data_IF_541295566881
#
_entry.id   IF_541295566881
#
_cell.length_a   1.000
_cell.length_b   1.000
_cell.length_c   1.000
_cell.angle_alpha   90.00
_cell.angle_beta   90.00
_cell.angle_gamma   90.00
#
_symmetry.space_group_name_H-M   'P 1'
#
loop_
_entity.id
_entity.type
_entity.pdbx_description
1 polymer ?
#
# COMPACT_ATOMS: atom_id res chain seq x y z
N UNK A 1 27.24 -55.84 31.28
CA UNK A 1 25.73 -55.08 31.12
C UNK A 1 25.41 -53.94 31.71
N UNK A 2 26.35 -53.19 31.62
CA UNK A 2 25.38 -51.73 32.33
C UNK A 2 25.54 -50.60 31.12
N UNK A 3 26.35 -50.39 29.77
CA UNK A 3 26.51 -49.64 28.96
C UNK A 3 25.25 -49.28 27.99
N UNK A 4 24.18 -50.04 28.10
CA UNK A 4 23.29 -49.64 27.03
C UNK A 4 21.80 -49.14 27.55
N UNK A 5 21.73 -48.30 28.41
CA UNK A 5 20.84 -47.74 29.58
C UNK A 5 20.80 -46.18 29.16
N UNK A 6 22.31 -45.54 29.45
CA UNK A 6 22.17 -44.06 29.20
C UNK A 6 22.10 -43.16 27.59
N UNK A 7 22.42 -43.48 26.82
CA UNK A 7 22.21 -43.35 25.13
C UNK A 7 20.82 -43.21 24.57
N UNK A 8 20.04 -44.12 25.57
CA UNK A 8 18.54 -44.02 25.20
C UNK A 8 17.92 -42.99 25.54
N UNK A 9 18.45 -42.28 26.74
CA UNK A 9 17.61 -41.32 27.61
C UNK A 9 18.02 -39.73 27.17
N UNK A 10 19.53 -39.81 26.75
CA UNK A 10 19.95 -38.83 26.04
C UNK A 10 19.17 -38.40 24.42
N UNK A 11 18.70 -39.29 23.71
CA UNK A 11 18.33 -38.83 22.42
C UNK A 11 16.79 -38.77 22.50
N UNK A 12 16.14 -38.93 23.47
CA UNK A 12 14.54 -38.55 24.07
C UNK A 12 14.44 -36.78 23.90
N UNK A 13 15.61 -36.63 25.22
CA UNK A 13 15.46 -35.20 25.40
C UNK A 13 16.14 -34.33 24.43
N UNK A 14 16.44 -34.70 23.46
CA UNK A 14 17.48 -34.10 22.56
C UNK A 14 16.68 -33.36 21.68
N UNK A 15 15.40 -33.97 21.29
CA UNK A 15 14.16 -34.60 19.82
C UNK A 15 12.94 -33.08 20.51
N UNK A 16 12.54 -33.09 21.21
CA UNK A 16 11.47 -31.77 21.91
C UNK A 16 12.07 -30.66 22.27
N UNK A 17 13.57 -31.01 22.04
CA UNK A 17 14.24 -29.46 22.68
C UNK A 17 14.21 -28.28 21.06
N UNK A 18 14.82 -29.92 20.09
CA UNK A 18 14.94 -28.87 18.64
C UNK A 18 13.94 -29.07 18.13
N UNK A 19 12.67 -29.54 18.47
CA UNK A 19 11.32 -29.34 17.98
C UNK A 19 10.84 -28.54 17.99
N UNK A 20 11.12 -27.44 19.48
CA UNK A 20 10.78 -26.32 20.04
C UNK A 20 11.52 -25.33 19.72
N UNK A 21 12.70 -25.45 19.69
CA UNK A 21 13.38 -24.44 18.88
C UNK A 21 12.99 -24.11 17.37
N UNK A 22 12.82 -25.28 16.80
CA UNK A 22 12.32 -24.70 15.32
C UNK A 22 10.73 -23.87 15.32
N UNK A 23 10.20 -24.52 16.28
CA UNK A 23 8.71 -23.65 16.40
C UNK A 23 8.87 -21.95 17.11
N UNK A 24 9.76 -21.75 17.77
CA UNK A 24 9.62 -20.63 18.23
C UNK A 24 10.74 -19.61 16.94
N UNK A 25 11.69 -20.12 16.48
CA UNK A 25 11.85 -19.45 15.11
C UNK A 25 11.03 -18.92 13.73
N UNK A 26 9.94 -19.48 14.08
CA UNK A 26 8.60 -19.43 12.64
C UNK A 26 7.73 -18.09 13.50
N UNK A 27 8.18 -18.06 14.91
CA UNK A 27 6.56 -16.62 15.41
C UNK A 27 6.91 -15.75 15.42
N UNK A 28 8.50 -15.28 14.63
CA UNK A 28 8.53 -14.12 14.78
C UNK A 28 8.39 -13.25 13.62
N UNK A 29 7.33 -12.74 12.49
CA UNK A 29 7.45 -11.50 11.62
C UNK A 29 7.82 -10.32 12.20
N UNK A 30 8.76 -9.77 12.34
CA UNK A 30 8.89 -8.22 12.80
C UNK A 30 7.18 -7.33 12.00
N UNK A 31 6.32 -7.08 12.94
CA UNK A 31 5.27 -6.29 12.49
C UNK A 31 6.21 -4.82 12.56
N UNK A 32 6.76 -4.75 10.89
CA UNK A 32 7.06 -3.02 10.70
C UNK A 32 5.97 -1.97 11.20
N UNK A 33 6.64 -1.32 12.07
CA UNK A 33 5.64 -0.28 12.94
C UNK A 33 6.46 1.06 12.24
N UNK A 34 5.92 1.34 11.38
CA UNK A 34 5.98 3.10 10.74
C UNK A 34 6.43 4.07 11.57
N UNK A 35 7.77 4.47 11.73
CA UNK A 35 7.36 5.87 12.65
C UNK A 35 6.22 6.41 12.52
N UNK A 36 5.62 7.60 13.59
CA UNK A 36 4.52 8.72 13.13
C UNK A 36 5.69 9.87 12.84
N UNK A 37 4.87 10.45 11.42
CA UNK A 37 4.94 11.58 10.64
C UNK A 37 5.31 13.05 12.19
N UNK A 38 6.65 13.21 11.90
CA UNK A 38 6.57 14.87 13.30
C UNK A 38 6.34 16.16 11.99
N UNK A 39 6.17 17.06 12.69
CA UNK A 39 5.72 18.26 11.93
C UNK A 39 6.23 19.12 13.89
N UNK A 40 7.68 19.94 13.14
CA UNK A 40 7.89 20.67 14.28
C UNK A 40 6.89 21.82 15.22
N UNK A 41 6.97 21.62 16.39
CA UNK A 41 6.12 22.44 16.98
C UNK A 41 4.61 21.61 16.79
N UNK A 42 4.54 20.79 16.59
CA UNK A 42 2.80 20.31 16.28
C UNK A 42 2.65 18.98 17.20
N UNK A 43 1.94 18.92 17.36
CA UNK A 43 0.93 17.11 18.39
C UNK A 43 -0.42 16.75 18.01
N UNK A 44 -0.52 15.63 18.02
CA UNK A 44 -1.48 14.71 17.76
C UNK A 44 -2.85 15.18 18.50
N UNK A 45 -3.96 15.69 17.80
CA UNK A 45 -5.27 15.83 17.97
C UNK A 45 -6.43 14.96 17.93
N UNK A 46 -6.04 13.69 16.94
CA UNK A 46 -7.28 12.63 17.09
C UNK A 46 -7.92 13.11 16.12
N UNK A 47 -8.40 11.93 15.09
CA UNK A 47 -9.02 11.89 13.98
C UNK A 47 -10.76 12.79 13.91
N UNK A 48 -11.26 12.86 15.41
CA UNK A 48 -12.41 13.95 15.63
C UNK A 48 -11.97 14.89 15.40
N UNK A 49 -11.29 15.86 16.17
CA UNK A 49 -10.66 17.30 15.59
C UNK A 49 -10.88 17.65 13.88
N UNK A 50 -10.83 16.46 13.03
CA UNK A 50 -10.24 16.89 11.32
C UNK A 50 -12.10 16.89 11.14
N UNK A 51 -13.04 16.38 11.59
CA UNK A 51 -14.47 16.30 11.08
C UNK A 51 -15.04 17.54 11.42
N UNK A 52 -14.60 18.39 12.02
CA UNK A 52 -15.45 19.58 12.16
C UNK A 52 -15.44 20.33 10.52
N UNK A 53 -14.32 20.50 9.68
CA UNK A 53 -13.70 21.26 8.52
C UNK A 53 -13.62 20.10 7.08
N UNK A 54 -13.35 18.57 7.89
CA UNK A 54 -13.29 17.73 6.72
C UNK A 54 -14.23 16.34 6.89
N UNK A 55 -15.79 16.87 6.88
CA UNK A 55 -17.16 16.28 7.39
C UNK A 55 -17.01 15.29 6.35
N UNK A 56 -17.10 15.55 4.92
CA UNK A 56 -17.55 14.53 3.94
C UNK A 56 -16.19 13.41 3.68
N UNK A 57 -15.13 13.88 3.71
CA UNK A 57 -13.82 12.60 4.01
C UNK A 57 -14.18 11.78 4.99
N UNK A 58 -14.37 11.91 6.05
CA UNK A 58 -14.72 11.51 7.59
C UNK A 58 -15.69 10.61 7.47
N UNK A 59 -16.61 10.89 6.47
CA UNK A 59 -17.50 9.98 6.66
C UNK A 59 -17.54 9.00 5.54
N UNK A 60 -17.08 9.70 4.43
CA UNK A 60 -16.56 8.42 3.30
C UNK A 60 -15.27 7.33 3.43
N UNK A 61 -14.49 8.11 4.35
CA UNK A 61 -13.47 6.93 4.69
C UNK A 61 -13.56 5.60 5.03
N UNK A 62 -14.30 5.31 6.01
CA UNK A 62 -14.69 4.10 6.11
C UNK A 62 -15.17 2.93 5.08
N UNK A 63 -15.32 3.38 3.90
CA UNK A 63 -15.07 2.82 2.34
C UNK A 63 -13.92 2.49 2.30
N UNK A 64 -12.50 3.12 2.57
CA UNK A 64 -11.24 3.18 2.57
C UNK A 64 -10.73 1.68 2.95
N UNK A 65 -9.48 1.08 2.40
CA UNK A 65 -8.91 -0.17 2.79
C UNK A 65 -8.42 0.59 3.78
N UNK A 66 -7.82 1.68 3.50
CA UNK A 66 -7.03 2.21 5.27
C UNK A 66 -7.73 2.91 6.59
N UNK A 67 -9.16 2.67 6.24
CA UNK A 67 -10.02 2.73 7.38
C UNK A 67 -9.71 1.88 8.41
N UNK A 68 -9.28 0.58 7.88
CA UNK A 68 -8.64 -0.02 9.03
C UNK A 68 -7.57 0.08 10.06
N UNK A 69 -6.94 0.83 9.66
CA UNK A 69 -5.63 1.92 10.34
C UNK A 69 -6.56 2.65 11.59
N UNK A 70 -7.90 2.79 11.26
CA UNK A 70 -8.18 3.82 12.26
C UNK A 70 -8.73 3.03 13.53
N UNK A 71 -9.10 1.94 13.57
CA UNK A 71 -10.02 0.72 14.13
C UNK A 71 -8.82 -0.32 15.10
N UNK A 72 -7.70 0.04 14.21
CA UNK A 72 -6.45 -1.18 14.93
C UNK A 72 -6.72 0.13 16.76
N UNK A 73 -6.42 -0.92 17.77
CA UNK A 73 -6.64 -0.35 18.80
C UNK A 73 -5.03 0.11 19.43
N UNK A 74 -4.10 0.84 18.04
CA UNK A 74 -3.13 1.37 18.74
C UNK A 74 -2.97 2.45 19.79
N UNK A 75 -2.42 2.09 21.00
CA UNK A 75 -2.37 2.47 21.53
C UNK A 75 -1.26 3.90 21.35
N UNK A 76 -0.71 3.92 20.17
CA UNK A 76 0.45 5.08 19.79
C UNK A 76 -0.11 6.72 19.24
N UNK A 77 -0.36 7.63 19.73
CA UNK A 77 -0.91 8.68 18.78
C UNK A 77 0.36 8.67 17.19
N UNK A 78 -0.54 8.77 16.22
CA UNK A 78 -0.12 8.91 14.99
C UNK A 78 0.26 8.11 14.31
N UNK A 79 -0.05 6.97 14.73
CA UNK A 79 -0.29 5.31 14.20
C UNK A 79 -1.33 4.63 13.62
N UNK A 80 -2.61 6.09 14.25
CA UNK A 80 -3.99 5.32 12.89
C UNK A 80 -4.61 6.35 13.11
N UNK A 81 -5.58 6.16 11.95
CA UNK A 81 -6.64 7.48 11.60
C UNK A 81 -5.95 8.41 10.64
N UNK A 82 -6.33 9.64 10.41
CA UNK A 82 -5.95 10.97 9.74
C UNK A 82 -4.38 11.52 9.65
N UNK A 83 -3.96 11.10 10.93
CA UNK A 83 -2.77 11.56 11.26
C UNK A 83 -1.23 10.78 10.94
N UNK A 84 -1.80 9.69 10.52
CA UNK A 84 -0.68 8.42 10.21
C UNK A 84 0.03 8.64 8.52
N UNK A 85 -1.12 9.33 8.06
CA UNK A 85 -0.70 9.59 6.85
C UNK A 85 -0.16 11.60 6.74
N UNK A 86 -1.05 12.35 7.43
CA UNK A 86 -1.41 13.39 7.69
C UNK A 86 -0.14 14.09 8.44
N UNK A 87 0.53 13.44 9.51
CA UNK A 87 1.19 13.88 10.83
C UNK A 87 0.08 14.69 11.35
N UNK A 88 0.95 15.09 12.61
CA UNK A 88 0.26 15.95 14.07
C UNK A 88 -0.07 17.29 13.32
N UNK A 89 -2.32 17.31 13.12
CA UNK A 89 -2.99 18.41 13.10
C UNK A 89 -3.04 19.88 13.75
N UNK A 90 -2.42 19.84 15.25
CA UNK A 90 -2.66 21.09 15.87
C UNK A 90 -2.17 22.32 15.59
N UNK A 91 -0.90 22.28 14.83
CA UNK A 91 -1.01 23.56 14.40
C UNK A 91 -1.60 23.69 13.07
N UNK A 92 -2.34 22.79 11.95
CA UNK A 92 -3.06 22.80 11.16
C UNK A 92 -4.28 23.64 11.36
N UNK A 93 -5.27 23.31 12.67
CA UNK A 93 -6.43 23.08 13.35
C UNK A 93 -5.98 25.08 14.18
N UNK A 94 -4.83 25.27 14.57
CA UNK A 94 -4.80 26.39 14.91
C UNK A 94 -4.07 27.30 13.99
N UNK A 95 -4.48 27.29 13.54
CA UNK A 95 -4.03 28.12 11.96
C UNK A 95 -4.92 28.68 11.27
N UNK A 96 -6.42 28.43 11.66
CA UNK A 96 -7.56 27.55 10.83
C UNK A 96 -7.13 26.69 9.29
N UNK A 97 -6.56 25.99 9.33
CA UNK A 97 -6.83 25.39 8.32
C UNK A 97 -5.35 25.33 6.88
N UNK A 98 -4.21 26.23 7.77
CA UNK A 98 -2.91 26.23 6.64
C UNK A 98 -2.76 25.18 6.04
N UNK A 99 -2.77 25.02 4.94
CA UNK A 99 -2.10 23.64 4.44
C UNK A 99 -0.57 23.04 4.64
N UNK A 100 0.07 24.60 4.51
CA UNK A 100 1.58 24.47 4.86
C UNK A 100 2.03 23.85 6.52
N UNK A 101 1.00 23.76 7.18
CA UNK A 101 1.14 23.07 8.45
C UNK A 101 1.01 21.50 8.63
N UNK A 102 0.41 21.15 7.74
CA UNK A 102 -0.09 19.43 7.75
C UNK A 102 1.02 19.27 6.44
N UNK A 103 1.20 17.50 6.76
CA UNK A 103 1.57 16.92 5.30
C UNK A 103 0.49 16.35 4.37
N UNK A 104 1.09 16.83 3.17
CA UNK A 104 -0.16 16.53 2.27
C UNK A 104 0.74 15.19 1.42
N UNK A 105 0.44 13.78 1.89
CA UNK A 105 0.59 12.55 1.26
C UNK A 105 0.89 12.74 -0.28
N UNK A 106 -0.51 13.51 -0.95
CA UNK A 106 -0.73 13.39 -2.68
C UNK A 106 0.88 14.42 -3.29
N UNK A 107 1.31 14.59 -2.61
CA UNK A 107 2.71 15.70 -2.72
C UNK A 107 4.25 14.95 -2.50
N UNK A 108 4.12 14.18 -1.24
CA UNK A 108 4.71 13.14 -0.87
C UNK A 108 4.72 11.91 -0.90
N UNK A 109 5.42 10.92 -1.98
CA UNK A 109 4.93 9.63 -1.89
C UNK A 109 5.78 9.13 -1.03
N UNK A 110 6.50 9.38 -0.02
CA UNK A 110 7.20 9.17 1.07
C UNK A 110 6.48 8.64 2.20
N UNK A 111 5.20 9.33 2.12
CA UNK A 111 4.12 9.19 3.46
C UNK A 111 3.54 7.43 2.73
N UNK A 112 3.67 7.21 1.81
CA UNK A 112 2.80 6.25 1.24
C UNK A 112 3.51 5.02 1.61
N UNK A 113 4.93 5.54 0.67
CA UNK A 113 6.52 4.46 0.94
C UNK A 113 6.41 3.50 2.55
N UNK A 114 6.26 4.26 3.65
CA UNK A 114 6.43 4.09 4.90
C UNK A 114 5.85 2.95 5.09
N UNK A 115 4.33 2.59 4.81
CA UNK A 115 4.02 0.88 4.87
C UNK A 115 3.83 0.32 3.20
N UNK A 116 4.04 0.74 2.34
CA UNK A 116 4.38 0.18 0.97
C UNK A 116 5.66 -0.38 0.34
N UNK A 117 6.43 -0.59 1.06
CA UNK A 117 7.45 -0.71 0.38
C UNK A 117 8.13 -1.43 -0.42
N UNK A 118 6.85 -2.90 -0.57
CA UNK A 118 6.85 -3.64 -2.27
C UNK A 118 6.49 -2.91 -2.96
N UNK A 119 5.63 -1.92 -2.83
CA UNK A 119 5.29 -0.98 -4.16
C UNK A 119 6.45 0.00 -4.47
N UNK A 120 7.16 0.75 -3.11
CA UNK A 120 8.70 1.36 -3.91
C UNK A 120 9.77 0.65 -4.34
N UNK A 121 9.54 -0.47 -4.36
CA UNK A 121 10.79 -1.51 -4.60
C UNK A 121 10.30 -1.28 -6.23
N UNK A 122 9.09 -1.43 -6.58
CA UNK A 122 8.45 -1.77 -7.75
C UNK A 122 8.79 -0.27 -8.53
N UNK A 123 8.57 0.81 -8.06
CA UNK A 123 9.14 1.84 -8.38
C UNK A 123 10.69 2.25 -9.18
N UNK A 124 11.19 0.82 -8.38
CA UNK A 124 12.44 1.36 -8.60
C UNK A 124 13.26 0.52 -9.92
N UNK A 125 12.12 -0.10 -10.48
CA UNK A 125 12.58 -0.77 -11.53
C UNK A 125 12.89 -0.34 -13.07
N UNK A 126 13.38 -0.66 -13.84
CA UNK A 126 14.03 0.10 -14.93
C UNK A 126 12.52 1.14 -15.67
N UNK A 127 11.60 -0.29 -15.86
CA UNK A 127 10.31 0.46 -16.72
C UNK A 127 9.15 0.92 -15.62
N UNK A 128 8.76 2.16 -15.03
CA UNK A 128 7.73 3.01 -14.15
C UNK A 128 7.17 3.99 -14.67
N UNK A 129 6.39 4.10 -13.82
CA UNK A 129 5.93 5.73 -14.09
C UNK A 129 6.59 6.50 -12.89
N UNK A 130 6.66 8.05 -13.30
CA UNK A 130 7.50 8.67 -13.09
C UNK A 130 7.06 9.08 -11.32
N UNK A 131 6.65 8.72 -10.74
CA UNK A 131 6.45 9.05 -9.08
C UNK A 131 7.32 9.04 -8.49
N UNK A 132 9.13 8.38 -8.36
CA UNK A 132 9.51 8.79 -7.65
C UNK A 132 10.74 9.96 -8.59
N UNK A 133 10.22 10.71 -9.43
CA UNK A 133 11.30 11.69 -10.11
C UNK A 133 10.01 13.00 -9.77
N UNK A 134 8.84 12.76 -9.48
CA UNK A 134 7.95 13.62 -8.57
C UNK A 134 7.31 14.02 -9.87
N UNK A 135 6.88 13.41 -11.16
CA UNK A 135 6.00 14.00 -12.14
C UNK A 135 4.92 13.30 -12.07
N UNK A 136 4.34 12.21 -11.08
CA UNK A 136 3.24 11.98 -11.11
C UNK A 136 3.12 11.46 -9.27
N UNK A 137 1.80 11.23 -8.62
CA UNK A 137 1.93 10.98 -7.59
C UNK A 137 1.19 10.05 -7.56
N UNK A 138 0.93 8.96 -6.25
CA UNK A 138 0.05 7.98 -5.90
C UNK A 138 -1.05 8.58 -6.08
N UNK A 139 -1.67 9.47 -5.79
CA UNK A 139 -3.51 10.18 -5.97
C UNK A 139 -3.98 10.57 -7.48
N UNK A 140 -2.74 10.38 -8.17
CA UNK A 140 -3.86 10.14 -10.02
C UNK A 140 -4.05 9.10 -10.43
N UNK A 141 -3.75 8.50 -9.31
CA UNK A 141 -4.25 6.60 -9.50
C UNK A 141 -5.44 6.16 -8.58
N UNK A 142 -5.18 6.79 -7.30
CA UNK A 142 -5.18 5.88 -5.83
C UNK A 142 -6.11 7.20 -4.83
N UNK A 143 -7.59 6.77 -4.74
CA UNK A 143 -8.53 7.28 -3.77
C UNK A 143 -7.67 6.68 -2.06
N UNK A 144 -6.78 7.47 -1.36
CA UNK A 144 -6.79 6.88 0.20
C UNK A 144 -7.56 7.28 1.11
N UNK A 145 -8.98 7.85 0.42
CA UNK A 145 -10.20 8.31 1.62
C UNK A 145 -11.28 7.25 1.06
N UNK A 146 -11.35 6.67 -0.27
CA UNK A 146 -12.21 6.19 -0.56
C UNK A 146 -11.96 4.70 -0.71
N UNK A 147 -13.21 4.50 -1.93
CA UNK A 147 -13.11 2.66 -2.11
C UNK A 147 -11.77 2.64 -3.19
N UNK A 148 -10.99 1.70 -3.19
CA UNK A 148 -9.25 1.30 -3.94
C UNK A 148 -10.08 0.53 -5.43
N UNK A 149 -9.93 1.53 -6.06
CA UNK A 149 -10.71 1.69 -8.04
C UNK A 149 -9.64 0.11 -8.06
N UNK A 150 -8.83 -0.37 -7.74
CA UNK A 150 -7.80 -1.53 -8.20
C UNK A 150 -8.21 -3.04 -7.39
N UNK A 151 -9.67 -2.91 -6.67
CA UNK A 151 -10.11 -3.90 -6.15
C UNK A 151 -11.07 -4.62 -7.17
N UNK A 152 -10.87 -5.96 -7.57
CA UNK A 152 -11.58 -7.01 -8.72
C UNK A 152 -13.11 -7.05 -7.82
N UNK A 153 -13.79 -5.96 -8.13
CA UNK A 153 -15.13 -6.41 -7.33
C UNK A 153 -15.86 -7.07 -8.91
N UNK A 154 -15.78 -7.05 -10.02
CA UNK A 154 -16.47 -7.17 -11.28
C UNK A 154 -16.61 -5.95 -12.13
N UNK A 155 -17.09 -6.49 -13.47
CA UNK A 155 -17.70 -5.56 -14.04
C UNK A 155 -17.53 -3.63 -13.99
N UNK A 156 -17.77 -3.03 -13.06
CA UNK A 156 -17.97 -1.86 -12.79
C UNK A 156 -16.78 -1.32 -12.28
N UNK A 157 -15.59 -2.14 -11.49
CA UNK A 157 -14.50 -1.93 -11.18
C UNK A 157 -13.31 -2.25 -11.96
N UNK A 158 -13.33 -2.92 -12.72
CA UNK A 158 -12.72 -3.18 -14.09
C UNK A 158 -12.43 -1.39 -15.20
N UNK A 159 -14.17 -0.99 -15.11
CA UNK A 159 -14.10 -0.04 -16.24
C UNK A 159 -13.53 1.27 -15.30
N UNK A 160 -13.39 1.28 -14.32
CA UNK A 160 -13.44 2.42 -13.49
C UNK A 160 -11.68 2.71 -13.66
N UNK A 161 -10.58 0.86 -13.24
CA UNK A 161 -9.81 0.72 -13.64
C UNK A 161 -8.84 1.52 -14.61
N UNK A 162 -9.78 0.89 -15.87
CA UNK A 162 -9.34 1.45 -17.19
C UNK A 162 -9.49 2.81 -17.40
N UNK A 163 -10.65 3.64 -16.78
CA UNK A 163 -10.64 5.04 -17.46
C UNK A 163 -9.57 5.88 -16.47
N UNK A 164 -9.17 5.30 -14.78
CA UNK A 164 -7.85 6.21 -14.56
C UNK A 164 -6.99 6.15 -15.36
N UNK A 165 -6.44 4.84 -16.02
CA UNK A 165 -5.34 5.00 -17.24
C UNK A 165 -5.34 5.85 -18.43
N UNK A 166 -6.67 5.95 -18.85
CA UNK A 166 -7.19 6.43 -20.02
C UNK A 166 -7.28 8.19 -19.95
N UNK A 167 -7.26 8.10 -18.86
CA UNK A 167 -6.94 9.87 -18.88
C UNK A 167 -5.86 10.63 -19.14
N UNK A 168 -4.72 9.92 -18.98
CA UNK A 168 -3.53 10.50 -19.82
C UNK A 168 -3.01 9.04 -20.98
N UNK A 169 -3.40 7.96 -21.24
CA UNK A 169 -3.53 6.99 -21.99
C UNK A 169 -4.63 7.09 -23.24
N UNK A 170 -4.50 8.21 -23.82
CA UNK A 170 -5.99 8.37 -24.59
C UNK A 170 -6.14 7.37 -25.96
N UNK A 171 -4.91 7.39 -26.38
CA UNK A 171 -5.02 6.69 -27.69
C UNK A 171 -5.09 4.86 -27.37
N UNK A 172 -5.37 4.88 -26.77
CA UNK A 172 -5.59 3.37 -26.06
C UNK A 172 -7.06 3.11 -26.13
N UNK A 173 -8.14 4.40 -25.90
CA UNK A 173 -9.55 4.57 -26.14
C UNK A 173 -9.65 4.63 -27.80
N UNK A 174 -9.23 4.79 -28.75
CA UNK A 174 -9.86 4.75 -29.91
C UNK A 174 -10.52 3.75 -30.48
N UNK A 175 -11.53 4.09 -31.20
CA UNK A 175 -11.79 2.83 -31.71
C UNK A 175 -10.83 2.34 -33.17
N UNK A 176 -10.86 1.18 -32.36
CA UNK A 176 -9.88 0.39 -33.25
C UNK A 176 -10.51 -0.35 -34.20
N UNK A 177 -10.31 -0.59 -35.75
CA UNK A 177 -11.03 -1.62 -36.57
C UNK A 177 -10.88 -2.90 -35.95
N UNK A 178 -9.78 -3.40 -35.52
CA UNK A 178 -9.90 -4.90 -34.78
C UNK A 178 -9.72 -4.43 -33.61
N UNK A 179 -10.59 -4.59 -32.59
CA UNK A 179 -10.26 -4.97 -31.20
C UNK A 179 -9.12 -5.69 -30.32
N UNK A 180 -8.25 -5.75 -29.81
CA UNK A 180 -7.66 -6.89 -29.23
C UNK A 180 -8.59 -7.16 -28.06
N UNK A 181 -8.89 -8.47 -27.99
CA UNK A 181 -9.99 -9.14 -26.46
C UNK A 181 -9.40 -8.79 -25.48
N UNK A 182 -7.97 -8.75 -25.06
CA UNK A 182 -7.14 -8.48 -23.97
C UNK A 182 -7.61 -7.44 -23.69
N UNK A 183 -8.02 -5.50 -24.31
CA UNK A 183 -8.36 -5.30 -23.76
C UNK A 183 -9.70 -4.48 -22.98
N UNK A 184 -10.45 -5.68 -23.04
CA UNK A 184 -11.49 -6.11 -21.76
C UNK A 184 -11.35 -6.66 -20.88
N UNK A 185 -10.08 -7.47 -20.84
CA UNK A 185 -9.71 -8.04 -19.53
C UNK A 185 -9.21 -6.80 -18.77
N UNK A 186 -9.02 -5.99 -19.05
CA UNK A 186 -8.20 -4.60 -18.16
C UNK A 186 -6.45 -4.98 -18.75
N UNK A 187 -6.24 -3.47 -18.08
CA UNK A 187 -5.16 -2.62 -18.53
C UNK A 187 -3.69 -3.37 -17.66
N UNK A 188 -4.14 -3.98 -16.39
CA UNK A 188 -3.57 -4.50 -15.43
C UNK A 188 -3.19 -6.07 -15.50
N UNK A 189 -3.80 -6.87 -16.61
CA UNK A 189 -3.57 -8.34 -16.87
C UNK A 189 -2.34 -7.83 -17.52
N UNK A 190 -2.33 -7.16 -18.67
CA UNK A 190 -1.13 -7.03 -19.14
C UNK A 190 0.42 -6.20 -18.67
N UNK A 191 0.28 -5.16 -17.37
CA UNK A 191 0.52 -3.98 -17.43
C UNK A 191 0.72 -3.97 -15.76
N UNK A 192 1.85 -4.10 -15.15
CA UNK A 192 2.22 -3.67 -13.56
C UNK A 192 2.21 -1.75 -14.01
N UNK A 193 1.65 -1.04 -12.91
CA UNK A 193 1.25 0.21 -13.20
C UNK A 193 2.97 0.97 -12.62
N UNK A 194 3.25 0.01 -11.29
CA UNK A 194 3.95 0.44 -10.61
C UNK A 194 5.68 0.82 -11.09
N UNK A 195 5.83 -0.60 -11.55
CA UNK A 195 6.84 -1.01 -12.36
C UNK A 195 7.18 -2.39 -12.95
N UNK A 196 8.22 -2.52 -14.02
CA UNK A 196 8.85 -3.51 -14.26
C UNK A 196 9.95 -3.88 -14.72
N UNK A 197 10.80 -4.96 -15.24
CA UNK A 197 12.01 -5.09 -15.98
C UNK A 197 11.47 -4.88 -17.54
N UNK A 198 10.22 -5.63 -17.53
CA UNK A 198 9.87 -5.82 -19.35
C UNK A 198 9.42 -4.18 -20.00
N UNK A 199 9.92 -4.25 -20.89
CA UNK A 199 9.80 -2.73 -21.42
C UNK A 199 8.08 -3.15 -21.54
N UNK A 200 7.56 -1.39 -21.64
CA UNK A 200 6.32 -0.93 -21.65
C UNK A 200 5.36 -1.52 -20.21
N UNK A 201 6.34 -1.83 -19.29
CA UNK A 201 5.73 -2.35 -17.91
C UNK A 201 5.12 -3.41 -18.39
N UNK A 202 5.26 -4.54 -18.75
CA UNK A 202 4.92 -5.57 -19.06
C UNK A 202 4.93 -6.95 -17.46
N UNK A 203 4.25 -7.53 -17.53
CA UNK A 203 3.96 -8.45 -16.32
C UNK A 203 5.06 -9.30 -16.80
N UNK A 204 5.09 -10.07 -17.79
CA UNK A 204 5.55 -11.17 -18.69
C UNK A 204 6.88 -10.62 -19.69
N UNK A 205 7.46 -11.15 -20.28
CA UNK A 205 8.60 -10.67 -21.61
C UNK A 205 7.21 -11.19 -22.88
N UNK A 206 7.23 -10.22 -23.77
CA UNK A 206 6.23 -9.77 -24.74
C UNK A 206 6.31 -11.04 -25.46
N UNK A 207 7.30 -12.21 -25.61
CA UNK A 207 6.86 -13.46 -26.57
C UNK A 207 5.97 -14.39 -25.43
N UNK A 208 5.85 -14.15 -24.43
CA UNK A 208 5.64 -15.04 -23.73
C UNK A 208 3.76 -14.73 -22.96
N UNK A 209 3.69 -13.27 -23.47
CA UNK A 209 2.76 -12.66 -22.45
C UNK A 209 1.35 -13.73 -23.20
N UNK A 210 1.02 -13.92 -24.09
CA UNK A 210 -0.21 -14.44 -24.60
C UNK A 210 -0.41 -15.99 -24.73
N UNK A 211 0.48 -16.53 -23.82
CA UNK A 211 1.02 -17.85 -23.85
C UNK A 211 0.83 -18.26 -22.70
N UNK A 212 -0.05 -17.36 -21.32
CA UNK A 212 0.22 -17.67 -20.05
C UNK A 212 -1.60 -18.02 -19.96
#
# INVERSE_FOLDING_TARGET
MKYQRTFGVLFFLGLPAGLALFLISCASTPTQVAAPLEIPGAHFVGNRACADCHATIVREFPASPHSRLHFADVAMPGQSGCESCHGPGSEHIRSGGAAQLIINPGKNPESCFQCHLDVQAEFNLPQHHPVIEGHMNCVDCHDPHGGDIFKPAGGLAMARQNESCTQCHQDQTRPFVFEHEALREGCTVCHNPHGSINLKMLVVDDPNLCLG
#
